data_IF_929573660066
#
_entry.id   IF_929573660066
#
_cell.length_a   1.000
_cell.length_b   1.000
_cell.length_c   1.000
_cell.angle_alpha   90.00
_cell.angle_beta   90.00
_cell.angle_gamma   90.00
#
_symmetry.space_group_name_H-M   'P 1'
#
loop_
_entity.id
_entity.type
_entity.pdbx_description
1 polymer ?
#
# COMPACT_ATOMS: atom_id res chain seq x y z
N UNK A 1 59.66 27.50 4.68
CA UNK A 1 57.97 28.08 4.05
C UNK A 1 57.59 26.50 3.80
N UNK A 2 56.48 26.06 4.22
CA UNK A 2 55.68 25.07 4.04
C UNK A 2 54.58 24.93 3.72
N UNK A 3 53.93 24.59 2.27
CA UNK A 3 52.67 24.87 1.70
C UNK A 3 51.53 23.96 1.94
N UNK A 4 50.43 24.93 2.46
CA UNK A 4 49.12 24.14 2.57
C UNK A 4 48.57 23.04 2.03
N UNK A 5 47.73 21.96 2.51
CA UNK A 5 47.58 21.23 1.26
C UNK A 5 46.00 21.02 2.34
N UNK A 6 44.97 21.74 1.91
CA UNK A 6 43.75 21.84 2.57
C UNK A 6 42.64 20.77 1.80
N UNK A 7 42.49 19.39 2.10
CA UNK A 7 42.07 18.65 1.37
C UNK A 7 40.39 18.83 1.47
N UNK A 8 39.53 19.66 0.76
CA UNK A 8 37.67 19.49 0.68
C UNK A 8 37.63 18.35 0.27
N UNK A 9 37.10 17.52 1.30
CA UNK A 9 36.33 16.15 0.77
C UNK A 9 34.77 16.95 0.67
N UNK A 10 34.43 17.03 -0.88
CA UNK A 10 32.90 17.42 -0.86
C UNK A 10 32.72 15.95 -0.78
N UNK A 11 32.24 15.76 -0.14
CA UNK A 11 31.06 14.29 0.00
C UNK A 11 29.53 15.00 -0.68
N UNK A 12 29.89 14.11 -1.55
CA UNK A 12 28.47 14.18 -2.48
C UNK A 12 27.32 14.08 -1.36
N UNK A 13 26.48 14.47 -0.94
CA UNK A 13 25.22 14.03 -0.54
C UNK A 13 24.88 13.74 -1.71
N UNK A 14 24.70 12.21 -2.41
CA UNK A 14 23.45 11.80 -3.32
C UNK A 14 21.94 12.27 -2.42
N UNK A 15 21.60 13.08 -2.84
CA UNK A 15 20.03 13.09 -2.67
C UNK A 15 19.51 12.32 -3.74
N UNK A 16 19.09 11.31 -3.20
CA UNK A 16 17.95 10.84 -4.17
C UNK A 16 16.90 11.09 -4.13
N UNK A 17 16.97 12.28 -5.12
CA UNK A 17 15.44 12.83 -5.19
C UNK A 17 15.17 11.81 -6.05
N UNK A 18 13.90 11.16 -5.09
CA UNK A 18 12.52 9.59 -5.70
C UNK A 18 11.70 10.67 -5.79
N UNK A 19 11.94 10.08 -7.69
CA UNK A 19 10.73 11.27 -8.40
C UNK A 19 9.76 11.18 -8.17
N UNK A 20 8.86 11.92 -7.47
CA UNK A 20 7.51 11.74 -7.02
C UNK A 20 6.39 11.72 -7.71
N UNK A 21 7.05 11.60 -9.18
CA UNK A 21 5.82 12.35 -10.24
C UNK A 21 4.72 10.91 -10.84
N UNK A 22 4.70 10.07 -9.86
CA UNK A 22 3.80 8.78 -9.98
C UNK A 22 3.39 8.04 -9.48
N UNK A 23 3.20 8.61 -7.52
CA UNK A 23 2.05 8.23 -6.92
C UNK A 23 0.70 8.39 -7.03
N UNK A 24 0.02 7.48 -7.44
CA UNK A 24 -1.48 7.45 -7.21
C UNK A 24 -2.29 8.42 -6.40
N UNK A 25 -1.77 8.38 -4.97
CA UNK A 25 -1.85 10.27 -4.22
C UNK A 25 -0.96 10.04 -3.08
N UNK A 26 -1.02 10.82 -2.20
CA UNK A 26 -0.15 11.00 -0.84
C UNK A 26 -1.13 11.18 0.21
N UNK A 27 -0.72 10.25 1.39
CA UNK A 27 -1.99 10.26 2.69
C UNK A 27 -2.23 8.37 2.50
N UNK A 28 -3.07 8.17 3.64
CA UNK A 28 -3.70 7.03 3.96
C UNK A 28 -5.26 6.98 3.16
N UNK A 29 -5.17 5.35 2.36
CA UNK A 29 -6.55 5.36 2.01
C UNK A 29 -7.32 4.03 2.83
N UNK A 30 -8.30 3.81 2.91
CA UNK A 30 -9.14 2.81 3.10
C UNK A 30 -10.06 1.97 2.49
N UNK A 31 -10.16 0.04 2.43
CA UNK A 31 -11.01 -0.23 1.60
C UNK A 31 -11.15 -1.11 2.12
N UNK A 32 -12.22 -1.78 1.72
CA UNK A 32 -12.93 -2.95 2.50
C UNK A 32 -13.36 -4.03 1.69
N UNK A 33 -12.14 -5.17 1.03
CA UNK A 33 -12.33 -5.66 0.02
C UNK A 33 -13.39 -6.91 0.14
N UNK A 34 -14.75 -6.74 1.65
CA UNK A 34 -15.72 -7.33 1.82
C UNK A 34 -16.49 -8.79 0.89
N UNK A 35 -16.07 -9.61 1.84
CA UNK A 35 -16.14 -11.02 1.52
C UNK A 35 -16.61 -12.12 1.85
N UNK A 36 -17.08 -11.35 3.10
CA UNK A 36 -17.70 -12.59 4.27
C UNK A 36 -18.68 -11.56 5.26
N UNK A 37 -19.97 -12.65 5.23
CA UNK A 37 -21.23 -11.85 6.13
C UNK A 37 -20.40 -11.56 7.44
N UNK A 38 -19.91 -12.55 8.12
CA UNK A 38 -18.91 -12.61 9.24
C UNK A 38 -18.51 -11.41 10.17
N UNK A 39 -17.91 -11.03 9.54
CA UNK A 39 -16.83 -10.15 9.80
C UNK A 39 -16.18 -8.95 8.70
N UNK A 40 -15.62 -7.83 8.97
CA UNK A 40 -14.84 -6.89 8.22
C UNK A 40 -14.11 -6.81 7.98
N UNK A 41 -13.46 -6.54 6.89
CA UNK A 41 -12.19 -6.52 6.31
C UNK A 41 -11.53 -5.88 5.89
N UNK A 42 -11.10 -4.81 6.71
CA UNK A 42 -10.52 -3.64 6.42
C UNK A 42 -8.94 -3.25 6.17
N UNK A 43 -8.91 -2.93 4.66
CA UNK A 43 -7.62 -2.86 4.24
C UNK A 43 -6.95 -1.35 4.22
N UNK A 44 -5.84 -0.65 4.54
CA UNK A 44 -5.25 0.66 5.20
C UNK A 44 -4.19 1.20 4.39
N UNK A 45 -3.97 1.33 3.27
CA UNK A 45 -2.99 1.92 3.02
C UNK A 45 -2.42 3.27 2.60
N UNK A 46 -1.00 3.02 2.89
CA UNK A 46 -0.30 4.61 3.74
C UNK A 46 1.12 4.55 2.15
N UNK A 47 0.72 6.02 1.60
CA UNK A 47 1.78 6.36 0.41
C UNK A 47 2.63 8.18 1.04
N UNK A 48 3.82 7.90 1.70
CA UNK A 48 4.22 8.93 2.37
C UNK A 48 4.85 9.59 0.62
N UNK A 49 5.10 10.94 0.91
CA UNK A 49 5.66 12.03 0.45
C UNK A 49 7.25 11.33 -0.91
N UNK A 50 7.92 10.57 0.23
CA UNK A 50 8.80 10.18 -0.36
C UNK A 50 8.91 8.94 -1.12
N UNK A 51 7.51 8.05 -1.74
CA UNK A 51 7.36 7.29 -2.02
C UNK A 51 7.23 6.11 -1.40
N UNK A 52 7.34 5.93 0.30
CA UNK A 52 7.43 4.71 1.45
C UNK A 52 6.07 4.24 1.49
N UNK A 53 5.53 3.67 1.40
CA UNK A 53 4.22 2.77 1.50
C UNK A 53 4.06 1.62 2.55
N UNK A 54 3.07 1.06 2.99
CA UNK A 54 2.65 0.56 4.01
C UNK A 54 1.37 0.08 3.87
N UNK A 55 0.62 -1.13 3.60
CA UNK A 55 -0.36 -1.91 3.69
C UNK A 55 -0.79 -2.69 5.01
N UNK A 56 -1.93 -2.25 5.45
CA UNK A 56 -1.94 -3.22 6.66
C UNK A 56 -3.79 -3.67 6.44
N UNK A 57 -4.25 -4.72 6.90
CA UNK A 57 -5.04 -5.50 7.17
C UNK A 57 -5.55 -5.35 8.79
N UNK A 58 -6.82 -5.15 8.86
CA UNK A 58 -7.55 -5.27 10.02
C UNK A 58 -9.09 -6.17 9.85
N UNK A 59 -9.26 -7.16 10.99
CA UNK A 59 -10.72 -7.66 10.77
C UNK A 59 -11.17 -7.05 12.18
N UNK A 60 -12.29 -6.71 11.59
CA UNK A 60 -13.51 -6.51 12.67
C UNK A 60 -14.56 -7.19 12.67
N UNK A 61 -14.57 -8.08 14.02
CA UNK A 61 -16.14 -8.74 14.44
C UNK A 61 -17.11 -8.41 14.81
N UNK A 62 -18.13 -8.31 15.34
CA UNK A 62 -19.05 -7.97 15.48
C UNK A 62 -18.98 -7.61 17.74
N UNK A 63 -18.26 -8.04 17.85
CA UNK A 63 -17.72 -7.94 19.15
C UNK A 63 -16.62 -7.31 19.23
N UNK A 64 -15.86 -7.48 18.72
CA UNK A 64 -14.49 -6.69 18.59
C UNK A 64 -13.57 -6.62 17.49
N UNK A 65 -12.24 -5.74 17.55
CA UNK A 65 -11.23 -5.89 15.98
C UNK A 65 -10.12 -6.54 16.29
N UNK A 66 -9.83 -7.04 15.70
CA UNK A 66 -8.31 -7.88 16.01
C UNK A 66 -7.09 -6.22 15.57
N UNK A 67 -5.94 -6.57 16.03
CA UNK A 67 -4.52 -5.78 16.32
C UNK A 67 -4.87 -5.63 14.23
N UNK A 68 -4.29 -4.25 14.03
CA UNK A 68 -4.08 -4.18 12.42
C UNK A 68 -2.45 -5.10 11.78
N UNK A 69 -2.22 -5.85 11.14
CA UNK A 69 -1.58 -7.04 10.65
C UNK A 69 -0.55 -6.12 9.38
N UNK A 70 0.37 -6.09 9.62
CA UNK A 70 1.18 -5.30 8.27
C UNK A 70 1.54 -6.43 7.53
N UNK A 71 0.95 -6.11 5.59
CA UNK A 71 0.82 -6.92 4.80
C UNK A 71 2.47 -6.43 4.36
N UNK A 72 2.38 -5.36 3.80
CA UNK A 72 3.79 -4.43 2.87
C UNK A 72 4.23 -3.79 3.79
N UNK A 73 5.79 -3.63 3.65
CA UNK A 73 6.12 -2.01 3.86
C UNK A 73 7.09 -1.86 3.03
N UNK A 74 7.60 -0.72 2.20
CA UNK A 74 8.62 -0.47 0.97
C UNK A 74 7.95 0.06 0.39
N UNK A 75 8.91 0.15 -1.12
CA UNK A 75 9.01 1.84 -1.78
C UNK A 75 7.36 1.38 -2.39
N UNK A 76 6.65 2.43 -3.32
CA UNK A 76 5.51 1.99 -3.71
C UNK A 76 5.56 1.21 -5.02
N UNK A 77 5.02 1.03 -5.24
CA UNK A 77 4.56 -0.37 -6.67
C UNK A 77 3.14 0.13 -6.85
N UNK A 78 2.50 -0.05 -8.40
CA UNK A 78 1.39 0.13 -8.70
C UNK A 78 0.84 -1.07 -8.45
N UNK A 79 1.61 -2.54 -8.11
CA UNK A 79 1.05 -3.76 -7.69
C UNK A 79 1.72 -4.23 -6.72
N UNK A 80 0.97 -4.53 -5.23
CA UNK A 80 1.91 -4.72 -4.34
C UNK A 80 1.53 -6.38 -3.92
N UNK A 81 2.42 -7.37 -3.95
CA UNK A 81 2.04 -8.58 -3.28
C UNK A 81 1.84 -8.52 -1.78
N UNK A 82 1.33 -9.89 -1.30
CA UNK A 82 1.66 -10.01 0.11
C UNK A 82 1.35 -11.46 0.08
N UNK A 83 1.28 -12.41 1.34
CA UNK A 83 0.90 -13.54 1.59
C UNK A 83 -0.04 -13.80 2.71
N UNK A 84 -1.20 -14.10 2.77
CA UNK A 84 -2.44 -14.12 3.99
C UNK A 84 -2.51 -15.13 4.05
N UNK A 85 -2.89 -16.40 5.00
CA UNK A 85 -3.13 -17.95 4.85
C UNK A 85 -2.77 -18.62 4.23
N UNK A 86 -1.09 -18.39 4.29
CA UNK A 86 -0.46 -19.00 2.99
C UNK A 86 -0.49 -18.93 1.40
N UNK A 87 -1.89 -18.33 1.62
CA UNK A 87 -2.17 -17.53 -0.37
C UNK A 87 -1.32 -16.55 -0.49
N UNK A 88 -1.31 -16.44 -2.17
CA UNK A 88 -0.23 -15.00 -2.25
C UNK A 88 -1.46 -14.47 -3.22
N UNK A 89 -1.51 -13.23 -2.84
CA UNK A 89 -2.76 -12.41 -3.39
C UNK A 89 -1.56 -10.21 -3.62
N UNK A 90 -2.33 -9.77 -4.38
CA UNK A 90 -1.67 -8.64 -4.88
C UNK A 90 -3.19 -7.94 -4.98
N UNK A 91 -2.23 -6.26 -4.42
CA UNK A 91 -3.45 -5.31 -4.74
C UNK A 91 -2.81 -4.46 -5.58
N UNK A 92 -3.16 -4.11 -7.13
CA UNK A 92 -3.29 -3.12 -7.93
C UNK A 92 -4.16 -2.16 -7.28
N UNK A 93 -3.45 -0.62 -7.89
CA UNK A 93 -3.72 0.45 -8.08
C UNK A 93 -3.64 1.08 -9.17
N UNK A 94 -4.70 1.92 -8.99
CA UNK A 94 -4.29 3.04 -10.18
C UNK A 94 -5.14 4.46 -9.38
N UNK A 95 -4.71 5.29 -10.48
CA UNK A 95 -5.21 6.84 -9.34
C UNK A 95 -6.63 6.37 -8.70
N UNK A 96 -7.61 5.75 -9.00
CA UNK A 96 -9.16 6.09 -8.76
C UNK A 96 -9.55 4.36 -8.34
N UNK A 97 -9.04 3.78 -8.51
CA UNK A 97 -9.36 2.14 -7.81
C UNK A 97 -8.25 1.45 -7.23
N UNK A 98 -8.66 0.30 -6.45
CA UNK A 98 -8.15 -0.65 -5.87
C UNK A 98 -8.29 -2.03 -6.40
N UNK A 99 -7.65 -3.11 -6.38
CA UNK A 99 -8.63 -4.29 -7.28
C UNK A 99 -7.31 -5.30 -6.46
N UNK A 100 -8.04 -6.42 -5.66
CA UNK A 100 -7.29 -7.21 -5.02
C UNK A 100 -7.64 -8.80 -6.61
N UNK A 101 -6.17 -8.93 -6.65
CA UNK A 101 -6.25 -10.13 -7.35
C UNK A 101 -6.04 -11.39 -6.69
N UNK A 102 -5.98 -12.79 -7.19
CA UNK A 102 -5.35 -14.33 -6.41
C UNK A 102 -4.10 -13.90 -6.86
N UNK A 103 -3.39 -15.49 -6.74
CA UNK A 103 -1.91 -15.63 -7.04
C UNK A 103 -1.69 -16.00 -8.68
N UNK A 104 -3.47 -16.13 -9.26
CA UNK A 104 -2.93 -15.92 -10.80
C UNK A 104 -3.21 -14.40 -11.53
N UNK A 105 -2.92 -13.59 -10.79
CA UNK A 105 -3.43 -12.27 -11.11
C UNK A 105 -5.13 -11.84 -11.62
N UNK A 106 -5.78 -12.99 -11.15
CA UNK A 106 -7.08 -12.79 -11.86
C UNK A 106 -7.90 -11.90 -10.15
N UNK A 107 -8.73 -11.39 -11.20
CA UNK A 107 -9.52 -10.07 -10.19
C UNK A 107 -10.28 -10.77 -9.44
N UNK A 108 -10.45 -10.75 -7.91
CA UNK A 108 -11.26 -11.41 -7.14
C UNK A 108 -12.39 -10.29 -6.57
N UNK A 109 -11.63 -9.08 -6.19
CA UNK A 109 -12.47 -7.87 -6.08
C UNK A 109 -11.78 -6.66 -6.59
N UNK A 110 -12.90 -5.51 -6.68
CA UNK A 110 -12.78 -4.60 -7.12
C UNK A 110 -13.61 -3.12 -6.52
N UNK A 111 -12.16 -2.55 -5.76
CA UNK A 111 -13.27 -0.87 -5.69
C UNK A 111 -13.13 -0.08 -6.24
N UNK A 112 -14.25 0.50 -6.54
CA UNK A 112 -14.04 1.11 -8.22
C UNK A 112 -13.74 2.54 -7.56
N UNK A 113 -13.73 3.17 -6.34
CA UNK A 113 -13.69 4.44 -5.69
C UNK A 113 -12.65 4.64 -4.68
N UNK A 114 -11.30 4.75 -4.40
CA UNK A 114 -10.55 4.85 -3.11
C UNK A 114 -10.23 6.34 -2.89
N UNK A 115 -11.67 6.91 -2.21
CA UNK A 115 -12.38 8.08 -2.00
C UNK A 115 -12.08 8.57 -0.76
N UNK A 116 -11.44 7.88 0.05
CA UNK A 116 -11.08 8.24 1.36
C UNK A 116 -11.92 8.31 2.48
N UNK A 117 -13.08 7.86 2.06
CA UNK A 117 -14.14 7.05 3.00
C UNK A 117 -14.28 5.56 2.65
N UNK A 118 -14.21 4.75 3.52
CA UNK A 118 -14.73 3.27 3.87
C UNK A 118 -15.87 2.98 2.93
N UNK A 119 -15.67 2.71 1.35
CA UNK A 119 -16.83 2.10 0.94
C UNK A 119 -16.49 0.54 0.50
N UNK A 120 -17.22 0.10 0.30
CA UNK A 120 -17.38 -1.44 0.06
C UNK A 120 -16.84 -1.72 -1.26
N UNK A 121 -15.95 -2.77 -1.05
CA UNK A 121 -15.62 -3.01 -2.74
C UNK A 121 -16.51 -4.20 -3.07
N UNK A 122 -16.70 -4.13 -4.64
CA UNK A 122 -17.37 -4.86 -4.71
C UNK A 122 -16.70 -6.63 -5.49
N UNK A 123 -17.53 -7.49 -4.93
CA UNK A 123 -16.85 -9.16 -5.66
C UNK A 123 -17.30 -9.35 -6.33
N UNK A 124 -16.48 -10.03 -7.48
CA UNK A 124 -16.80 -10.36 -8.68
C UNK A 124 -17.70 -12.07 -8.88
N UNK A 125 -18.25 -12.30 -7.18
CA UNK A 125 -18.79 -13.03 -7.59
C UNK A 125 -20.16 -13.07 -7.23
N UNK A 126 -20.60 -11.73 -6.85
CA UNK A 126 -22.13 -11.41 -6.71
C UNK A 126 -22.63 -11.16 -8.01
#
# INVERSE_FOLDING_TARGET
MKKSSLFLVLGLLSTQAFANNNLPFVGTKSFDFGGVPAHHEGYTLSIKKNGQTKLTKTVCYSSHCDRPVTLYSGAFKSMIGFKEGGQQYYIQLTKKQAKLLNRNKQQEYDCDSINGNYGPCVSRYY
#
